data_IF_102228474628
#
_entry.id   IF_102228474628
#
_cell.length_a   1.000
_cell.length_b   1.000
_cell.length_c   1.000
_cell.angle_alpha   90.00
_cell.angle_beta   90.00
_cell.angle_gamma   90.00
#
_symmetry.space_group_name_H-M   'P 1'
#
loop_
_entity.id
_entity.type
_entity.pdbx_description
1 polymer ?
#
# COMPACT_ATOMS: atom_id res chain seq x y z
N UNK A 1 -8.25 -12.27 21.68
CA UNK A 1 -8.69 -11.00 20.99
C UNK A 1 -7.47 -11.24 19.79
N UNK A 2 -7.46 -11.94 18.70
CA UNK A 2 -6.82 -11.67 17.72
C UNK A 2 -6.88 -10.12 16.94
N UNK A 3 -6.09 -9.41 16.69
CA UNK A 3 -6.45 -8.59 15.85
C UNK A 3 -5.87 -8.60 14.53
N UNK A 4 -6.58 -9.41 13.15
CA UNK A 4 -6.39 -10.16 12.24
C UNK A 4 -5.66 -8.94 11.32
N UNK A 5 -4.42 -10.15 10.82
CA UNK A 5 -3.28 -9.40 10.30
C UNK A 5 -3.67 -8.95 9.26
N UNK A 6 -4.54 -9.30 8.66
CA UNK A 6 -4.72 -8.73 7.13
C UNK A 6 -5.43 -7.33 6.97
N UNK A 7 -5.98 -6.98 8.38
CA UNK A 7 -6.01 -5.33 8.97
C UNK A 7 -4.61 -4.52 8.37
N UNK A 8 -4.04 -5.37 8.86
CA UNK A 8 -2.19 -4.52 9.13
C UNK A 8 -1.80 -4.07 7.90
N UNK A 9 -1.83 -5.26 6.62
CA UNK A 9 -1.21 -5.13 5.66
C UNK A 9 -1.63 -3.79 4.70
N UNK A 10 -2.89 -3.97 4.99
CA UNK A 10 -3.73 -2.92 3.66
C UNK A 10 -3.37 -1.27 3.97
N UNK A 11 -2.95 -1.10 5.79
CA UNK A 11 -2.80 0.13 6.55
C UNK A 11 -1.34 0.97 5.86
N UNK A 12 -0.76 -0.27 5.85
CA UNK A 12 1.04 0.02 5.57
C UNK A 12 1.40 0.24 4.59
N UNK A 13 0.73 -0.16 4.02
CA UNK A 13 1.14 0.57 1.94
C UNK A 13 0.57 1.86 2.11
N UNK A 14 -0.35 1.92 2.44
CA UNK A 14 -1.21 2.84 1.92
C UNK A 14 -0.62 3.99 3.66
N UNK A 15 -0.10 3.89 4.53
CA UNK A 15 0.71 4.89 5.27
C UNK A 15 2.05 5.71 4.75
N UNK A 16 2.68 4.10 4.05
CA UNK A 16 3.93 5.07 3.23
C UNK A 16 3.79 5.75 1.80
N UNK A 17 2.83 5.77 1.38
CA UNK A 17 1.96 6.17 -0.22
C UNK A 17 1.78 7.71 1.03
N UNK A 18 0.97 8.03 1.87
CA UNK A 18 0.76 8.86 2.18
C UNK A 18 1.58 9.98 3.40
N UNK A 19 2.66 8.74 3.82
CA UNK A 19 3.80 9.46 4.16
C UNK A 19 4.96 10.30 3.33
N UNK A 20 5.11 9.71 2.75
CA UNK A 20 5.91 9.95 1.54
C UNK A 20 5.68 11.37 0.97
N UNK A 21 4.23 11.24 0.50
CA UNK A 21 3.29 12.61 -0.07
C UNK A 21 3.44 13.66 0.95
N UNK A 22 2.95 13.28 1.66
CA UNK A 22 2.87 14.40 3.44
C UNK A 22 4.39 15.22 4.11
N UNK A 23 5.33 14.11 3.29
CA UNK A 23 6.36 14.47 4.48
C UNK A 23 6.87 16.28 4.64
N UNK A 24 6.91 16.83 3.34
CA UNK A 24 7.05 18.01 3.32
C UNK A 24 6.39 19.01 4.30
N UNK A 25 5.12 19.02 4.45
CA UNK A 25 3.96 19.57 4.95
C UNK A 25 4.02 19.23 6.01
N UNK A 26 4.00 18.31 6.66
CA UNK A 26 4.38 17.74 8.12
C UNK A 26 5.50 18.02 8.87
N UNK A 27 6.68 18.17 7.88
CA UNK A 27 7.99 19.01 8.08
C UNK A 27 7.66 20.30 8.52
N UNK A 28 7.23 20.79 7.99
CA UNK A 28 6.56 22.50 7.83
C UNK A 28 5.95 22.58 9.26
N UNK A 29 4.98 21.95 9.30
CA UNK A 29 3.92 21.83 10.17
C UNK A 29 4.65 21.33 11.85
N UNK A 30 5.75 20.51 11.54
CA UNK A 30 6.14 20.03 13.23
C UNK A 30 5.99 18.89 13.45
N UNK A 31 4.38 18.02 12.81
CA UNK A 31 4.48 16.99 12.93
C UNK A 31 5.08 15.65 12.81
N UNK A 32 5.22 14.75 14.17
CA UNK A 32 5.76 13.56 14.02
C UNK A 32 5.74 12.88 13.53
N UNK A 33 4.20 12.45 13.32
CA UNK A 33 3.15 11.11 12.93
C UNK A 33 3.79 10.94 11.39
N UNK A 34 5.23 10.69 10.97
CA UNK A 34 5.50 10.43 9.33
C UNK A 34 6.43 9.25 10.04
N UNK A 35 6.54 8.53 9.05
CA UNK A 35 7.74 6.80 8.91
C UNK A 35 8.99 7.48 8.40
N UNK A 36 8.95 8.66 7.42
CA UNK A 36 9.93 8.82 7.17
C UNK A 36 10.98 10.30 8.11
N UNK A 37 9.99 11.11 8.89
CA UNK A 37 10.53 11.60 9.86
C UNK A 37 11.33 11.16 10.87
N UNK A 38 10.45 9.78 11.02
CA UNK A 38 10.64 9.07 12.50
C UNK A 38 12.67 8.55 11.92
N UNK A 39 12.79 7.79 10.57
CA UNK A 39 13.87 7.31 10.18
C UNK A 39 14.76 8.71 9.94
N UNK A 40 14.30 9.43 9.41
CA UNK A 40 15.47 10.75 9.48
C UNK A 40 16.02 11.11 10.72
N UNK A 41 15.31 10.81 12.10
CA UNK A 41 15.50 11.36 13.28
C UNK A 41 16.60 10.44 13.83
N UNK A 42 16.45 8.54 13.02
CA UNK A 42 17.47 7.66 13.22
C UNK A 42 18.57 7.83 12.55
N UNK A 43 18.55 9.23 12.22
CA UNK A 43 20.20 9.21 10.99
C UNK A 43 20.05 8.73 9.80
N UNK A 44 19.29 8.81 8.98
CA UNK A 44 18.96 8.38 7.67
C UNK A 44 18.69 9.82 6.76
N UNK A 45 19.20 9.90 5.49
CA UNK A 45 19.07 11.33 4.70
C UNK A 45 17.77 11.01 4.04
N UNK A 46 17.07 11.90 3.81
CA UNK A 46 15.85 12.10 3.25
C UNK A 46 15.18 11.09 2.24
N UNK A 47 16.43 11.39 1.64
CA UNK A 47 16.43 10.44 -0.08
C UNK A 47 16.42 8.67 0.68
N UNK A 48 17.39 8.80 1.56
CA UNK A 48 17.48 6.90 2.24
C UNK A 48 15.66 6.69 2.50
N UNK A 49 15.43 7.42 3.42
CA UNK A 49 13.60 7.34 3.99
C UNK A 49 12.85 7.09 3.21
N UNK A 50 12.75 8.01 1.98
CA UNK A 50 12.25 7.57 0.63
C UNK A 50 12.44 6.39 -0.23
N UNK A 51 13.96 5.84 -0.13
CA UNK A 51 13.99 4.77 -1.24
C UNK A 51 13.42 3.42 -0.35
N UNK A 52 13.33 4.06 1.15
CA UNK A 52 13.03 2.87 1.99
C UNK A 52 11.67 2.31 1.84
N UNK A 53 11.23 3.46 1.96
CA UNK A 53 9.65 3.83 1.78
C UNK A 53 8.62 2.98 0.31
N UNK A 54 9.79 2.98 -0.61
CA UNK A 54 9.17 2.35 -2.07
C UNK A 54 9.17 1.34 -1.73
N UNK A 55 10.57 0.54 -1.47
CA UNK A 55 11.23 -0.72 -1.54
C UNK A 55 9.92 -1.41 -0.23
N UNK A 56 9.57 -0.63 0.46
CA UNK A 56 8.22 -2.03 1.34
C UNK A 56 6.62 -1.23 0.72
N UNK A 57 6.69 -0.34 0.16
CA UNK A 57 5.66 -0.61 -0.91
C UNK A 57 5.74 -1.69 -1.78
N UNK A 58 6.57 -1.87 -2.10
CA UNK A 58 6.41 -3.04 -3.36
C UNK A 58 7.08 -4.33 -2.59
N UNK A 59 7.48 -4.23 -1.80
CA UNK A 59 7.33 -5.75 -0.82
C UNK A 59 5.98 -5.98 -0.55
N UNK A 60 5.51 -5.10 0.69
CA UNK A 60 3.90 -5.53 0.25
C UNK A 60 3.16 -5.27 -0.47
N UNK A 61 3.55 -4.98 -1.63
CA UNK A 61 2.26 -5.37 -2.90
C UNK A 61 2.40 -6.55 -3.36
N UNK A 62 4.01 -6.87 -3.68
CA UNK A 62 4.65 -8.46 -4.36
C UNK A 62 3.67 -9.41 -3.18
N UNK A 63 3.79 -9.21 -1.68
CA UNK A 63 2.71 -10.29 -0.70
C UNK A 63 1.55 -9.98 -1.07
N UNK A 64 1.10 -9.00 -1.58
CA UNK A 64 -0.49 -8.88 -1.24
C UNK A 64 -0.77 -10.00 -2.62
N UNK A 65 -0.07 -9.24 -3.99
CA UNK A 65 0.04 -10.53 -4.80
C UNK A 65 0.00 -11.98 -4.81
N UNK A 66 0.99 -12.25 -4.01
CA UNK A 66 1.15 -13.94 -3.51
C UNK A 66 -0.46 -14.40 -2.74
N UNK A 67 -0.64 -13.17 -1.64
CA UNK A 67 -2.11 -13.79 -0.92
C UNK A 67 -3.33 -13.85 -1.88
N UNK A 68 -3.37 -13.04 -2.54
CA UNK A 68 -4.74 -12.83 -3.63
C UNK A 68 -4.69 -14.11 -4.78
N UNK A 69 -3.41 -14.32 -4.80
CA UNK A 69 -3.46 -15.46 -5.69
C UNK A 69 -4.28 -17.17 -5.04
N UNK A 70 -4.03 -17.08 -3.59
CA UNK A 70 -4.14 -18.23 -2.83
C UNK A 70 -5.70 -18.42 -2.40
N UNK A 71 -6.34 -17.13 -2.69
CA UNK A 71 -7.58 -16.56 -2.37
C UNK A 71 -8.76 -17.73 -2.73
N UNK A 72 -8.56 -18.05 -4.17
CA UNK A 72 -9.64 -19.37 -4.30
C UNK A 72 -9.21 -20.79 -3.79
N UNK A 73 -7.78 -21.13 -3.43
CA UNK A 73 -7.72 -22.31 -2.68
C UNK A 73 -8.11 -21.84 -1.51
N UNK A 74 -8.38 -21.00 -1.03
CA UNK A 74 -8.59 -20.57 0.57
C UNK A 74 -9.86 -20.91 0.71
N UNK A 75 -10.34 -20.60 -0.16
CA UNK A 75 -11.93 -20.69 -0.73
C UNK A 75 -12.73 -22.06 -0.70
N UNK A 76 -11.84 -22.58 -1.42
CA UNK A 76 -11.90 -24.03 -1.37
C UNK A 76 -11.90 -24.59 0.23
N UNK A 77 -10.41 -24.90 0.47
CA UNK A 77 -10.29 -25.57 1.84
C UNK A 77 -11.35 -25.33 2.98
N UNK A 78 -11.94 -24.41 2.96
CA UNK A 78 -12.76 -23.69 3.79
C UNK A 78 -14.15 -24.00 3.22
N UNK A 79 -14.30 -24.40 2.32
CA UNK A 79 -15.97 -24.80 2.11
C UNK A 79 -16.70 -23.82 1.59
N UNK A 80 -16.46 -23.11 1.29
CA UNK A 80 -17.20 -21.71 1.75
C UNK A 80 -18.22 -21.92 0.42
N UNK A 81 -19.51 -21.37 0.71
CA UNK A 81 -20.20 -21.35 0.02
C UNK A 81 -20.40 -20.24 -1.47
N UNK A 82 -21.18 -20.03 -2.25
CA UNK A 82 -21.18 -19.71 -3.56
C UNK A 82 -21.05 -18.10 -3.12
N UNK A 83 -22.00 -17.66 -2.31
CA UNK A 83 -22.17 -16.35 -1.89
C UNK A 83 -20.76 -15.65 -1.03
N UNK A 84 -20.14 -16.49 -0.11
CA UNK A 84 -19.01 -16.20 0.87
C UNK A 84 -17.79 -16.12 -0.22
N UNK A 85 -17.40 -17.01 -1.46
CA UNK A 85 -16.93 -17.01 -2.23
C UNK A 85 -16.68 -15.42 -3.08
N UNK A 86 -17.91 -15.83 -3.60
CA UNK A 86 -17.76 -14.28 -4.36
C UNK A 86 -17.58 -12.65 -3.17
N UNK A 87 -18.25 -13.10 -1.77
CA UNK A 87 -17.84 -11.53 -0.97
C UNK A 87 -16.28 -11.87 -0.77
N UNK A 88 -15.59 -13.21 -1.02
CA UNK A 88 -13.71 -12.84 -0.54
C UNK A 88 -13.19 -12.45 -1.61
N UNK A 89 -13.75 -12.63 -3.08
CA UNK A 89 -13.49 -12.41 -4.83
C UNK A 89 -13.58 -11.22 -4.74
N UNK A 90 -15.02 -10.55 -4.34
CA UNK A 90 -15.49 -9.06 -4.42
C UNK A 90 -14.19 -8.31 -3.50
N UNK A 91 -14.22 -8.95 -2.39
CA UNK A 91 -13.17 -8.13 -1.01
C UNK A 91 -11.78 -7.82 -1.73
N UNK A 92 -11.19 -8.96 -2.53
CA UNK A 92 -10.13 -9.18 -2.74
C UNK A 92 -9.89 -8.17 -3.85
N UNK A 93 -10.71 -8.36 -4.88
CA UNK A 93 -10.39 -7.66 -6.04
C UNK A 93 -10.39 -5.72 -5.87
N UNK A 94 -11.34 -5.24 -4.69
CA UNK A 94 -11.65 -3.81 -4.32
C UNK A 94 -10.64 -3.36 -3.24
N UNK A 95 -9.39 -4.45 -2.42
CA UNK A 95 -8.22 -4.21 -2.07
C UNK A 95 -7.17 -4.18 -3.37
N UNK A 96 -7.55 -4.65 -4.35
CA UNK A 96 -6.45 -4.57 -4.72
C UNK A 96 -6.39 -3.04 -5.52
N UNK A 97 -7.88 -2.91 -6.02
CA UNK A 97 -7.94 -1.00 -6.41
C UNK A 97 -7.80 -0.25 -5.59
N UNK A 98 -7.94 -0.14 -4.43
CA UNK A 98 -7.54 0.34 -3.20
C UNK A 98 -6.30 0.66 -3.41
N UNK A 99 -5.11 -0.08 -3.36
CA UNK A 99 -3.68 -0.50 -3.22
C UNK A 99 -3.33 0.67 -4.93
N UNK A 100 -3.74 0.45 -6.10
CA UNK A 100 -3.49 0.74 -6.93
C UNK A 100 -4.02 1.76 -7.17
N UNK A 101 -5.36 2.38 -6.80
CA UNK A 101 -5.82 3.84 -7.25
C UNK A 101 -5.13 4.63 -6.12
N UNK A 102 -4.86 4.48 -4.66
CA UNK A 102 -4.22 5.17 -3.59
C UNK A 102 -3.41 6.12 -4.31
N UNK A 103 -2.58 5.37 -4.92
CA UNK A 103 -1.20 5.87 -5.44
C UNK A 103 -1.88 7.19 -6.46
N UNK A 104 -2.74 6.33 -7.41
CA UNK A 104 -3.37 7.56 -8.17
C UNK A 104 -3.88 8.83 -7.80
N UNK A 105 -4.66 8.47 -6.74
CA UNK A 105 -5.74 9.30 -6.32
C UNK A 105 -4.85 10.35 -5.35
N UNK A 106 -3.44 9.76 -4.44
CA UNK A 106 -2.50 11.04 -4.22
C UNK A 106 -1.82 11.83 -5.19
N UNK A 107 -1.57 11.26 -6.18
CA UNK A 107 -0.86 12.06 -7.45
C UNK A 107 -1.72 12.78 -8.18
N UNK A 108 -2.91 12.59 -8.69
CA UNK A 108 -3.65 13.49 -9.29
C UNK A 108 -4.43 14.60 -8.80
N UNK A 109 -4.58 14.38 -7.14
CA UNK A 109 -4.90 15.74 -5.93
C UNK A 109 -4.10 16.63 -6.25
N UNK A 110 -2.86 16.68 -6.95
CA UNK A 110 -1.78 18.05 -6.92
C UNK A 110 -1.18 17.98 -5.65
N UNK A 111 -1.48 17.51 -4.93
CA UNK A 111 -0.76 17.38 -3.08
C UNK A 111 0.61 18.05 -3.10
N UNK A 112 1.16 16.86 -3.94
CA UNK A 112 2.40 16.60 -3.83
C UNK A 112 3.55 16.07 -4.89
N UNK A 113 3.59 17.11 -5.59
CA UNK A 113 4.03 17.04 -7.06
C UNK A 113 5.37 15.97 -7.39
N UNK A 114 6.00 15.71 -6.57
CA UNK A 114 7.52 15.49 -6.96
C UNK A 114 7.95 14.12 -6.61
N UNK A 115 6.96 13.41 -5.83
CA UNK A 115 7.17 12.21 -5.66
C UNK A 115 6.44 10.86 -6.24
N UNK A 116 5.68 11.99 -7.26
CA UNK A 116 4.26 11.51 -8.01
C UNK A 116 4.63 10.37 -8.97
N UNK A 117 5.76 10.67 -9.48
CA UNK A 117 6.16 9.86 -11.07
C UNK A 117 6.96 8.44 -10.69
N UNK A 118 7.32 8.18 -9.96
CA UNK A 118 8.01 6.75 -9.70
C UNK A 118 6.42 5.65 -9.23
N UNK A 119 5.93 6.00 -8.42
CA UNK A 119 4.82 5.09 -8.02
C UNK A 119 3.87 5.06 -9.07
N UNK A 120 3.56 6.47 -10.05
CA UNK A 120 2.01 6.10 -10.62
C UNK A 120 2.54 5.33 -12.04
N UNK A 121 3.69 5.39 -12.43
CA UNK A 121 4.33 5.06 -13.50
C UNK A 121 4.62 3.46 -13.51
N UNK A 122 4.41 3.00 -12.34
CA UNK A 122 4.89 1.26 -12.21
C UNK A 122 3.63 0.70 -12.51
N UNK A 123 3.35 0.63 -13.75
CA UNK A 123 2.38 0.02 -14.69
C UNK A 123 2.88 -1.88 -14.48
N UNK A 124 4.32 -2.08 -13.72
CA UNK A 124 3.97 -3.40 -12.80
C UNK A 124 3.40 -4.05 -12.08
N UNK A 125 2.61 -3.02 -11.29
CA UNK A 125 1.53 -3.17 -9.83
C UNK A 125 0.20 -3.26 -10.59
N UNK A 126 -0.18 -2.40 -11.74
CA UNK A 126 -1.53 -2.03 -12.01
C UNK A 126 -1.62 -3.92 -12.95
N UNK A 127 -0.39 -4.35 -13.66
CA UNK A 127 -0.09 -5.44 -14.59
C UNK A 127 0.17 -6.68 -13.30
N UNK A 128 0.10 -6.88 -11.87
CA UNK A 128 0.51 -7.90 -11.20
C UNK A 128 -1.16 -8.02 -10.67
N UNK A 129 -1.70 -7.11 -10.25
CA UNK A 129 -3.19 -7.10 -9.56
C UNK A 129 -4.12 -7.06 -10.70
N UNK A 130 -3.89 -7.17 -11.94
CA UNK A 130 -4.80 -7.23 -13.13
C UNK A 130 -4.93 -8.45 -13.56
N UNK A 131 -4.28 -9.68 -13.08
CA UNK A 131 -4.32 -11.39 -13.50
C UNK A 131 -4.57 -12.14 -12.33
#
# INVERSE_FOLDING_TARGET
>A
MGRSRSKRLRWVSFVYQNDMCSVDKERADGSGDNVLLAWEAEGCTPDVARDRALERIHQLAGEFTILTSQTPHLARTLELDPEDKRGLETWTEACALYLSGAGRCQAAAARYAEVITEIAHDHHLDTAISR
#
